data_IF_788153540530
#
_entry.id   IF_788153540530
#
_cell.length_a   1.000
_cell.length_b   1.000
_cell.length_c   1.000
_cell.angle_alpha   90.00
_cell.angle_beta   90.00
_cell.angle_gamma   90.00
#
_symmetry.space_group_name_H-M   'P 1'
#
loop_
_entity.id
_entity.type
_entity.pdbx_description
1 polymer ?
#
# COMPACT_ATOMS: atom_id res chain seq x y z
N UNK A 1 31.47 5.32 -16.35
CA UNK A 1 30.09 4.16 -16.53
C UNK A 1 29.74 4.21 -17.97
N UNK A 2 29.50 3.20 -18.15
CA UNK A 2 28.77 3.51 -19.39
C UNK A 2 27.67 3.80 -19.41
N UNK A 3 27.17 4.41 -20.83
CA UNK A 3 25.18 5.04 -20.85
C UNK A 3 24.85 3.36 -20.98
N UNK A 4 25.34 2.71 -21.48
CA UNK A 4 24.68 1.26 -21.41
C UNK A 4 23.46 0.91 -20.14
N UNK A 5 24.29 1.33 -18.93
CA UNK A 5 24.47 1.01 -17.57
C UNK A 5 22.72 2.34 -16.92
N UNK A 6 23.55 3.51 -17.60
CA UNK A 6 22.09 4.11 -17.16
C UNK A 6 21.36 4.12 -18.08
N UNK A 7 20.90 3.43 -19.04
CA UNK A 7 19.32 2.96 -19.53
C UNK A 7 19.02 1.70 -19.06
N UNK A 8 19.53 0.82 -18.73
CA UNK A 8 19.23 -0.58 -17.60
C UNK A 8 18.58 0.34 -16.79
N UNK A 9 19.57 0.86 -15.80
CA UNK A 9 19.35 1.49 -14.67
C UNK A 9 17.98 2.38 -14.67
N UNK A 10 17.23 3.37 -15.75
CA UNK A 10 16.33 4.03 -16.21
C UNK A 10 15.26 2.76 -16.21
N UNK A 11 15.75 1.54 -16.75
CA UNK A 11 13.90 0.92 -17.25
C UNK A 11 13.73 -0.02 -15.82
N UNK A 12 14.32 -0.36 -15.10
CA UNK A 12 14.40 -1.01 -13.97
C UNK A 12 12.91 -0.55 -13.11
N UNK A 13 12.83 0.35 -12.77
CA UNK A 13 11.93 1.50 -12.20
C UNK A 13 9.92 0.91 -12.94
N UNK A 14 10.62 1.18 -14.49
CA UNK A 14 8.93 0.36 -15.11
C UNK A 14 8.58 -0.88 -14.87
N UNK A 15 9.65 -1.78 -14.41
CA UNK A 15 9.07 -2.69 -15.01
C UNK A 15 8.48 -3.59 -13.53
N UNK A 16 9.30 -2.87 -12.26
CA UNK A 16 8.45 -2.96 -11.02
C UNK A 16 7.25 -2.50 -11.21
N UNK A 17 6.83 -1.41 -11.97
CA UNK A 17 5.24 -1.33 -11.97
C UNK A 17 4.59 -2.13 -13.01
N UNK A 18 4.75 -2.99 -14.01
CA UNK A 18 4.32 -4.06 -14.35
C UNK A 18 4.24 -5.38 -13.64
N UNK A 19 4.99 -5.33 -13.11
CA UNK A 19 4.82 -7.03 -12.18
C UNK A 19 4.20 -6.95 -11.21
N UNK A 20 3.03 -6.24 -10.70
CA UNK A 20 2.19 -5.78 -10.13
C UNK A 20 0.65 -6.58 -10.64
N UNK A 21 0.23 -5.91 -11.54
CA UNK A 21 -0.75 -5.84 -12.45
C UNK A 21 -0.65 -7.02 -12.91
N UNK A 22 0.95 -7.64 -13.59
CA UNK A 22 0.57 -8.73 -14.53
C UNK A 22 0.51 -10.21 -13.74
N UNK A 23 1.41 -10.01 -12.38
CA UNK A 23 0.92 -11.62 -11.59
C UNK A 23 0.07 -11.67 -11.11
N UNK A 24 -1.16 -10.08 -10.42
CA UNK A 24 -2.25 -10.25 -10.47
C UNK A 24 -3.20 -11.10 -11.15
N UNK A 25 -3.07 -10.28 -12.43
CA UNK A 25 -4.09 -10.65 -13.64
C UNK A 25 -3.83 -12.36 -13.86
N UNK A 26 -2.71 -12.69 -14.06
CA UNK A 26 -2.55 -14.32 -14.21
C UNK A 26 -3.26 -15.22 -13.58
N UNK A 27 -3.24 -14.63 -11.50
CA UNK A 27 -4.03 -15.53 -10.96
C UNK A 27 -5.17 -15.01 -10.79
N UNK A 28 -5.69 -13.97 -11.47
CA UNK A 28 -7.10 -13.57 -12.18
C UNK A 28 -7.47 -14.27 -12.94
N UNK A 29 -7.00 -14.84 -13.48
CA UNK A 29 -7.24 -15.45 -15.48
C UNK A 29 -6.91 -16.76 -14.63
N UNK A 30 -6.57 -17.21 -13.90
CA UNK A 30 -6.59 -19.12 -13.82
C UNK A 30 -7.59 -18.98 -12.81
N UNK A 31 -8.06 -18.03 -12.01
CA UNK A 31 -9.36 -18.17 -11.20
C UNK A 31 -10.66 -18.27 -12.12
N UNK A 32 -10.74 -17.57 -12.97
CA UNK A 32 -11.71 -17.06 -14.18
C UNK A 32 -11.97 -18.45 -15.16
N UNK A 33 -10.40 -19.30 -15.49
CA UNK A 33 -10.49 -21.04 -15.92
C UNK A 33 -10.88 -21.43 -15.41
N UNK A 34 -10.34 -21.78 -14.13
CA UNK A 34 -10.92 -22.97 -13.34
C UNK A 34 -12.79 -23.16 -13.22
N UNK A 35 -13.21 -21.58 -13.26
CA UNK A 35 -14.76 -21.63 -13.40
C UNK A 35 -15.09 -21.72 -14.72
N UNK A 36 -14.77 -21.33 -15.70
CA UNK A 36 -14.80 -21.59 -17.11
C UNK A 36 -14.97 -23.29 -17.83
N UNK A 37 -14.07 -23.78 -17.22
CA UNK A 37 -13.51 -25.04 -17.64
C UNK A 37 -14.12 -25.69 -18.79
N UNK A 38 -15.15 -25.91 -17.56
CA UNK A 38 -16.24 -27.06 -17.64
C UNK A 38 -16.54 -26.56 -19.13
N UNK A 39 -17.39 -25.08 -19.16
CA UNK A 39 -18.17 -24.47 -20.30
C UNK A 39 -17.01 -24.50 -21.57
N UNK A 40 -16.23 -24.24 -21.30
CA UNK A 40 -15.00 -24.11 -22.73
C UNK A 40 -15.48 -25.43 -23.78
N UNK A 41 -15.90 -24.90 -24.99
CA UNK A 41 -15.67 -26.24 -25.83
C UNK A 41 -14.27 -26.91 -26.09
N UNK A 42 -14.10 -27.93 -26.47
CA UNK A 42 -12.69 -28.50 -27.25
C UNK A 42 -13.01 -27.93 -28.70
N UNK A 43 -11.32 -27.93 -29.28
CA UNK A 43 -11.58 -27.28 -30.60
C UNK A 43 -12.47 -27.72 -31.14
N UNK A 44 -12.62 -29.59 -31.50
CA UNK A 44 -13.45 -30.23 -32.46
C UNK A 44 -14.95 -30.30 -32.25
N UNK A 45 -15.25 -29.56 -30.85
CA UNK A 45 -16.88 -29.25 -31.02
C UNK A 45 -17.55 -27.48 -30.60
N UNK A 46 -16.48 -26.66 -31.08
CA UNK A 46 -16.38 -25.42 -31.09
C UNK A 46 -17.28 -24.77 -32.37
N UNK A 47 -18.33 -24.44 -32.19
CA UNK A 47 -18.88 -23.80 -33.39
C UNK A 47 -18.96 -22.05 -32.99
N UNK A 48 -19.36 -21.32 -33.88
CA UNK A 48 -19.26 -19.64 -33.65
C UNK A 48 -18.20 -18.93 -32.77
N UNK A 49 -18.26 -17.97 -31.93
CA UNK A 49 -17.45 -17.11 -31.04
C UNK A 49 -15.94 -18.02 -30.86
N UNK A 50 -16.60 -19.13 -30.49
CA UNK A 50 -15.16 -19.82 -30.05
C UNK A 50 -14.65 -20.51 -30.73
N UNK A 51 -15.07 -21.25 -31.62
CA UNK A 51 -14.42 -21.50 -33.33
C UNK A 51 -13.34 -20.33 -34.03
N UNK A 52 -13.85 -18.94 -34.03
CA UNK A 52 -13.78 -18.30 -34.18
C UNK A 52 -12.01 -18.02 -33.14
N UNK A 53 -11.97 -17.93 -31.85
CA UNK A 53 -10.89 -17.84 -30.85
C UNK A 53 -9.65 -18.61 -31.57
N UNK A 54 -10.24 -20.22 -31.63
CA UNK A 54 -9.40 -21.20 -31.82
C UNK A 54 -8.52 -20.71 -33.29
N UNK A 55 -9.17 -20.80 -34.05
CA UNK A 55 -8.96 -20.45 -35.34
C UNK A 55 -7.71 -18.79 -35.46
N UNK A 56 -8.10 -18.08 -34.70
CA UNK A 56 -7.22 -16.54 -34.61
C UNK A 56 -6.08 -17.42 -33.52
N UNK A 57 -6.29 -18.07 -32.28
CA UNK A 57 -4.91 -18.61 -31.82
C UNK A 57 -4.36 -19.49 -32.94
N UNK A 58 -4.63 -20.14 -34.20
CA UNK A 58 -3.42 -21.21 -34.86
C UNK A 58 -3.44 -19.78 -36.10
N UNK A 59 -3.97 -18.90 -36.20
CA UNK A 59 -3.25 -17.82 -37.01
C UNK A 59 -1.82 -17.22 -36.43
N UNK A 60 -2.20 -16.89 -35.54
CA UNK A 60 -1.02 -15.95 -34.40
C UNK A 60 0.09 -16.94 -33.71
N UNK A 61 -0.45 -18.19 -33.65
CA UNK A 61 0.79 -18.89 -33.28
C UNK A 61 0.78 -19.20 -31.93
N UNK A 62 1.51 -19.89 -30.88
CA UNK A 62 1.75 -19.80 -29.95
C UNK A 62 2.31 -18.83 -28.88
N UNK A 63 3.15 -18.28 -29.39
CA UNK A 63 3.81 -17.16 -28.95
C UNK A 63 3.06 -15.96 -29.17
N UNK A 64 2.22 -15.75 -30.35
CA UNK A 64 1.03 -14.52 -29.93
C UNK A 64 0.07 -14.63 -29.29
N UNK A 65 -0.43 -16.34 -28.98
CA UNK A 65 -1.42 -16.09 -27.83
C UNK A 65 -1.19 -16.15 -26.52
N UNK A 66 0.21 -16.48 -26.27
CA UNK A 66 1.00 -16.12 -24.70
C UNK A 66 1.07 -14.87 -24.60
N UNK A 67 1.52 -14.08 -25.79
CA UNK A 67 1.43 -12.54 -26.29
C UNK A 67 -0.13 -11.79 -25.81
N UNK A 68 -0.50 -12.56 -26.23
CA UNK A 68 -2.68 -11.51 -25.76
C UNK A 68 -2.54 -12.02 -24.37
N UNK A 69 -2.69 -13.14 -23.85
CA UNK A 69 -2.75 -13.60 -22.62
C UNK A 69 -2.38 -12.87 -21.61
N UNK A 70 -0.73 -12.69 -21.85
CA UNK A 70 -0.20 -11.78 -20.84
C UNK A 70 -0.60 -10.22 -20.95
N UNK A 71 -1.00 -9.67 -21.82
CA UNK A 71 -1.35 -8.13 -22.26
C UNK A 71 -2.66 -8.55 -21.74
N UNK A 72 -3.52 -9.46 -21.86
CA UNK A 72 -5.67 -9.43 -21.08
C UNK A 72 -4.88 -9.93 -19.27
N UNK A 73 -4.03 -10.74 -18.84
CA UNK A 73 -3.84 -10.85 -17.83
C UNK A 73 -4.09 -9.45 -17.16
N UNK A 74 -2.53 -8.66 -17.79
CA UNK A 74 -2.45 -7.04 -17.29
C UNK A 74 -3.55 -6.29 -17.14
N UNK A 75 -4.37 -6.39 -18.17
CA UNK A 75 -5.26 -5.35 -18.33
C UNK A 75 -5.97 -5.80 -16.84
N UNK A 76 -6.04 -6.90 -17.27
CA UNK A 76 -7.12 -7.58 -16.09
C UNK A 76 -6.91 -7.02 -14.47
N UNK A 77 -5.17 -7.47 -14.21
CA UNK A 77 -4.36 -7.09 -12.93
C UNK A 77 -4.77 -5.59 -12.68
N UNK A 78 -4.67 -4.45 -13.68
CA UNK A 78 -4.57 -3.19 -13.59
C UNK A 78 -5.83 -2.73 -13.41
N UNK A 79 -6.97 -3.32 -13.77
CA UNK A 79 -8.28 -3.00 -13.71
C UNK A 79 -8.75 -3.34 -12.10
N UNK A 80 -8.30 -4.31 -11.50
CA UNK A 80 -8.36 -5.09 -10.14
C UNK A 80 -7.75 -5.15 -8.84
N UNK A 81 -6.80 -4.23 -9.65
CA UNK A 81 -5.32 -3.66 -8.53
C UNK A 81 -5.92 -2.81 -7.78
N UNK A 82 -5.94 -3.23 -6.45
CA UNK A 82 -5.97 -2.14 -5.11
C UNK A 82 -4.95 -1.64 -5.08
N UNK A 83 -5.04 -0.38 -5.73
CA UNK A 83 -4.07 0.46 -5.59
C UNK A 83 -3.86 0.74 -4.13
N UNK A 84 -2.83 0.89 -3.73
CA UNK A 84 -2.40 1.67 -2.26
C UNK A 84 -2.91 2.82 -2.13
N UNK A 85 -4.16 3.25 -1.98
CA UNK A 85 -4.84 4.90 -1.98
C UNK A 85 -4.50 4.72 -0.63
N UNK A 86 -3.26 5.61 -0.09
CA UNK A 86 -2.85 6.08 1.08
C UNK A 86 -4.11 7.02 1.48
N UNK A 87 -5.07 6.16 2.51
CA UNK A 87 -6.19 6.12 2.50
C UNK A 87 -6.39 7.74 3.04
N UNK A 88 -7.45 8.90 2.08
CA UNK A 88 -7.17 10.18 2.40
C UNK A 88 -8.12 10.07 3.74
N UNK A 89 -7.58 10.38 4.72
CA UNK A 89 -7.73 10.71 5.78
C UNK A 89 -9.33 11.36 6.08
N UNK A 90 -9.28 12.15 5.06
CA UNK A 90 -11.22 12.53 4.72
C UNK A 90 -12.30 11.90 4.62
N UNK A 91 -12.11 10.66 3.88
CA UNK A 91 -13.29 9.35 3.48
C UNK A 91 -12.72 8.37 4.68
N UNK A 92 -12.03 8.09 5.19
CA UNK A 92 -12.40 7.35 6.53
C UNK A 92 -13.32 7.22 7.73
N UNK A 93 -14.10 8.59 7.95
CA UNK A 93 -15.03 8.66 8.97
C UNK A 93 -16.52 7.97 8.85
N UNK A 94 -16.52 7.36 7.56
CA UNK A 94 -17.81 6.63 7.77
C UNK A 94 -17.54 5.38 7.63
N UNK A 95 -16.64 4.53 7.31
CA UNK A 95 -16.75 2.86 7.60
C UNK A 95 -16.00 2.49 9.09
N UNK A 96 -15.38 3.88 9.63
CA UNK A 96 -14.52 3.61 10.83
C UNK A 96 -15.85 3.09 12.17
N UNK A 97 -17.56 3.56 11.88
CA UNK A 97 -18.22 3.49 12.26
C UNK A 97 -19.13 1.58 12.82
N UNK A 98 -18.59 1.07 11.49
CA UNK A 98 -18.89 -0.41 11.48
C UNK A 98 -17.78 -1.36 12.21
N UNK A 99 -16.91 -0.89 13.26
CA UNK A 99 -15.64 -1.42 13.49
C UNK A 99 -15.50 -0.95 14.82
N UNK A 100 -16.34 -1.42 15.71
CA UNK A 100 -16.08 -0.90 17.26
C UNK A 100 -15.45 -2.02 18.50
N UNK A 101 -14.65 -2.93 17.32
CA UNK A 101 -14.04 -4.13 18.08
C UNK A 101 -12.49 -4.04 18.02
N UNK A 102 -11.82 -3.29 18.66
CA UNK A 102 -10.60 -3.49 19.57
C UNK A 102 -9.27 -3.10 18.83
N UNK A 103 -9.53 -3.24 17.14
CA UNK A 103 -8.50 -3.08 16.32
C UNK A 103 -7.52 -1.43 16.69
N UNK A 104 -7.42 -1.01 17.63
CA UNK A 104 -6.70 -0.02 17.49
C UNK A 104 -5.78 -0.40 16.06
N UNK A 105 -5.82 0.90 15.00
CA UNK A 105 -5.45 0.90 13.85
C UNK A 105 -3.79 1.04 14.21
N UNK A 106 -3.38 -0.06 13.53
CA UNK A 106 -1.64 -0.85 14.05
C UNK A 106 -1.06 0.75 12.75
N UNK A 107 -0.40 1.63 14.36
CA UNK A 107 0.29 2.60 13.43
C UNK A 107 0.77 2.34 12.31
N UNK A 108 0.86 3.57 11.62
CA UNK A 108 0.83 3.26 9.95
C UNK A 108 2.57 3.72 9.62
N UNK A 109 3.09 3.84 10.80
CA UNK A 109 4.56 4.20 10.94
C UNK A 109 5.39 3.09 11.75
N UNK A 110 6.57 2.70 11.89
CA UNK A 110 7.35 2.27 13.05
C UNK A 110 7.21 2.78 14.60
N UNK A 111 7.32 1.97 15.44
CA UNK A 111 7.38 2.92 16.56
C UNK A 111 8.73 3.55 16.68
N UNK A 112 10.01 3.46 15.74
CA UNK A 112 10.97 3.94 16.00
C UNK A 112 10.52 5.69 15.41
N UNK A 113 10.40 5.55 13.77
CA UNK A 113 9.80 7.09 13.21
C UNK A 113 8.62 7.77 13.90
N UNK A 114 8.16 7.03 14.82
CA UNK A 114 6.85 7.85 15.78
C UNK A 114 7.43 8.34 16.59
N UNK A 115 8.21 7.78 17.47
CA UNK A 115 9.15 8.39 18.58
C UNK A 115 10.01 9.84 18.47
N UNK A 116 10.76 9.56 17.13
CA UNK A 116 11.81 10.71 16.19
C UNK A 116 10.44 11.95 15.84
N UNK A 117 9.11 12.02 15.16
CA UNK A 117 8.37 12.65 15.37
C UNK A 117 7.50 13.33 16.33
N UNK A 118 7.66 12.44 17.26
CA UNK A 118 7.08 13.16 19.09
C UNK A 118 8.47 13.96 19.12
N UNK A 119 9.58 13.81 19.48
CA UNK A 119 10.66 14.58 19.96
C UNK A 119 11.06 15.89 18.61
N UNK A 120 10.68 15.82 17.67
CA UNK A 120 10.58 16.61 16.52
C UNK A 120 9.63 17.96 17.39
N UNK A 121 8.04 17.18 16.89
CA UNK A 121 7.37 18.57 17.35
C UNK A 121 7.00 19.05 18.98
N UNK A 122 7.66 18.31 19.82
CA UNK A 122 8.53 18.84 20.82
C UNK A 122 9.08 19.62 20.63
N UNK A 123 10.20 19.70 19.80
CA UNK A 123 11.01 20.60 19.53
C UNK A 123 10.72 21.95 18.97
N UNK A 124 9.85 21.75 18.58
CA UNK A 124 9.01 22.73 17.15
C UNK A 124 7.82 23.29 18.28
N UNK A 125 7.92 22.74 19.67
CA UNK A 125 7.00 23.48 20.71
C UNK A 125 5.59 23.66 19.83
N UNK A 126 5.31 22.19 19.51
CA UNK A 126 3.72 21.85 18.69
C UNK A 126 2.85 20.70 20.15
N UNK A 127 4.13 20.34 20.64
CA UNK A 127 3.47 19.01 21.97
C UNK A 127 4.41 19.90 23.15
N UNK A 128 3.56 19.42 24.03
CA UNK A 128 4.39 19.60 25.49
C UNK A 128 5.15 18.87 25.80
N UNK A 129 6.38 18.94 26.50
CA UNK A 129 7.61 18.16 26.90
C UNK A 129 7.05 17.28 27.81
N UNK A 130 7.26 15.81 27.87
CA UNK A 130 7.28 15.46 28.99
C UNK A 130 7.71 16.15 30.78
N UNK A 131 7.10 16.09 31.38
CA UNK A 131 7.58 16.37 32.70
C UNK A 131 7.98 15.41 33.39
N UNK A 132 9.33 15.74 34.07
CA UNK A 132 10.24 14.62 34.50
C UNK A 132 9.66 14.13 35.15
N UNK A 133 10.17 12.40 35.32
CA UNK A 133 9.31 11.64 36.28
C UNK A 133 9.42 11.58 37.78
N UNK A 134 9.93 12.78 37.97
CA UNK A 134 10.36 12.71 39.33
C UNK A 134 8.87 14.08 40.34
N UNK A 135 7.82 14.19 39.16
CA UNK A 135 6.98 15.11 40.14
C UNK A 135 5.51 15.19 40.46
N UNK A 136 5.15 14.40 38.97
CA UNK A 136 3.52 13.96 39.20
C UNK A 136 3.21 12.60 38.51
N UNK A 137 2.27 11.79 39.69
CA UNK A 137 1.22 10.29 38.95
C UNK A 137 1.30 10.96 37.42
N UNK A 138 1.51 9.74 36.61
CA UNK A 138 1.27 10.07 34.89
C UNK A 138 -0.21 9.62 35.05
N UNK A 139 -0.18 10.64 34.41
CA UNK A 139 -1.53 11.18 34.00
C UNK A 139 -1.82 10.11 32.49
N UNK A 140 -2.78 9.06 32.89
CA UNK A 140 -2.73 8.20 31.79
C UNK A 140 -3.89 8.96 30.69
N UNK A 141 -4.83 9.92 31.07
CA UNK A 141 -5.25 10.70 30.00
C UNK A 141 -4.59 11.86 29.09
N UNK A 142 -3.36 12.20 29.80
CA UNK A 142 -2.56 13.30 29.29
C UNK A 142 -1.92 12.10 27.74
N UNK A 143 -0.82 11.13 28.36
CA UNK A 143 -0.77 10.03 27.31
C UNK A 143 -1.52 9.64 26.22
N UNK A 144 -2.87 9.31 26.74
CA UNK A 144 -3.56 9.42 25.48
C UNK A 144 -3.59 10.70 24.61
N UNK A 145 -4.04 11.43 25.32
CA UNK A 145 -4.29 13.06 24.28
C UNK A 145 -3.06 13.30 23.61
N UNK A 146 -1.87 13.48 24.22
CA UNK A 146 -0.88 13.35 22.89
C UNK A 146 -0.27 12.37 21.94
N UNK A 147 -0.69 10.83 22.30
CA UNK A 147 -0.62 10.39 21.04
C UNK A 147 -1.93 10.25 20.34
N UNK A 148 -3.07 10.88 20.76
CA UNK A 148 -4.13 11.42 19.64
C UNK A 148 -3.63 12.51 18.70
N UNK A 149 -2.82 13.59 19.70
CA UNK A 149 -2.75 14.35 18.57
C UNK A 149 -1.41 14.35 17.99
N UNK A 150 -0.66 13.08 18.21
CA UNK A 150 0.44 12.79 16.60
C UNK A 150 0.00 11.79 16.03
N UNK A 151 -0.91 11.20 16.35
CA UNK A 151 -1.83 10.14 15.52
C UNK A 151 -2.40 10.86 14.39
N UNK A 152 -3.22 12.23 14.37
CA UNK A 152 -3.24 12.89 13.71
C UNK A 152 -2.46 13.71 13.05
N UNK A 153 -1.48 14.32 13.55
CA UNK A 153 -0.55 14.76 12.93
C UNK A 153 0.22 13.42 11.93
N UNK A 154 -0.04 12.98 12.57
CA UNK A 154 0.75 11.87 11.46
C UNK A 154 -0.18 11.23 10.26
N UNK A 155 -1.19 11.37 10.50
CA UNK A 155 -2.55 11.24 9.69
C UNK A 155 -2.62 12.06 8.28
N UNK A 156 -2.53 13.43 9.13
CA UNK A 156 -2.29 14.75 7.63
C UNK A 156 -1.51 14.84 7.30
N UNK A 157 0.18 14.54 7.64
CA UNK A 157 1.25 14.52 7.07
C UNK A 157 1.19 13.30 5.35
N UNK A 158 0.90 11.98 6.52
CA UNK A 158 0.56 10.91 5.43
C UNK A 158 -0.44 11.08 3.89
N UNK A 159 -1.49 12.01 4.92
CA UNK A 159 -2.59 12.40 3.61
C UNK A 159 -1.99 13.46 2.63
N UNK A 160 -0.82 13.94 3.25
CA UNK A 160 -0.32 15.03 1.76
C UNK A 160 0.68 14.07 0.56
N UNK A 161 0.61 12.59 1.06
CA UNK A 161 1.46 11.98 0.55
C UNK A 161 1.95 12.21 -1.00
N UNK A 162 1.14 12.50 -1.90
CA UNK A 162 1.31 13.20 -3.39
C UNK A 162 2.49 14.50 -3.39
N UNK A 163 2.18 15.25 -2.51
CA UNK A 163 2.81 16.57 -2.65
C UNK A 163 4.48 15.97 -1.94
N UNK A 164 4.45 15.56 -0.71
CA UNK A 164 5.23 14.96 0.01
C UNK A 164 6.75 14.09 -1.27
N UNK A 165 5.74 13.19 -1.66
CA UNK A 165 6.66 12.64 -2.90
C UNK A 165 7.46 13.10 -3.66
N UNK A 166 6.33 14.41 -4.22
CA UNK A 166 7.51 15.50 -5.56
C UNK A 166 8.61 15.93 -4.73
N UNK A 167 8.03 16.71 -3.39
CA UNK A 167 9.07 17.14 -2.67
C UNK A 167 10.35 16.48 -2.33
N UNK A 168 9.93 15.00 -1.62
CA UNK A 168 11.29 14.26 -1.17
C UNK A 168 11.84 13.84 -2.61
N UNK A 169 11.49 13.53 -3.63
CA UNK A 169 12.07 13.81 -5.09
C UNK A 169 13.21 14.60 -5.35
N UNK A 170 12.67 16.28 -5.21
CA UNK A 170 13.46 17.21 -5.78
C UNK A 170 14.67 17.22 -4.55
N UNK A 171 14.38 16.94 -3.09
CA UNK A 171 14.99 17.16 -2.27
C UNK A 171 16.42 16.14 -1.96
N UNK A 172 15.85 14.72 -1.79
CA UNK A 172 16.89 13.66 -1.94
C UNK A 172 16.02 12.46 -3.17
N UNK A 173 17.02 12.22 -3.81
CA UNK A 173 16.75 11.26 -4.73
C UNK A 173 16.93 9.35 -4.38
N UNK A 174 17.71 9.94 -3.52
CA UNK A 174 17.88 8.60 -2.88
C UNK A 174 16.97 7.80 -1.85
N UNK A 175 16.64 8.67 -0.99
CA UNK A 175 15.14 8.73 0.08
C UNK A 175 13.95 8.05 -0.75
N UNK A 176 13.49 9.23 -1.73
CA UNK A 176 12.57 8.63 -2.84
C UNK A 176 12.96 7.37 -3.46
N UNK A 177 13.59 6.98 -3.80
CA UNK A 177 13.66 5.65 -4.62
C UNK A 177 13.66 4.71 -3.32
N UNK A 178 14.33 4.84 -1.97
CA UNK A 178 14.08 3.84 -0.89
C UNK A 178 11.92 3.84 -0.69
N UNK A 179 12.04 4.79 -0.59
CA UNK A 179 10.25 5.14 -0.45
C UNK A 179 9.25 4.44 -1.89
N UNK A 180 9.71 4.66 -2.94
CA UNK A 180 9.58 4.11 -3.51
C UNK A 180 9.67 2.37 -4.29
N UNK A 181 10.65 2.17 -3.65
CA UNK A 181 10.84 0.84 -3.81
C UNK A 181 9.92 0.08 -2.89
N UNK A 182 9.70 0.56 -1.45
CA UNK A 182 8.92 0.10 -0.09
C UNK A 182 7.29 0.01 -0.74
N UNK A 183 6.61 1.10 -1.29
CA UNK A 183 5.75 1.12 -2.13
C UNK A 183 5.55 0.42 -2.99
N UNK A 184 6.55 0.06 -4.13
CA UNK A 184 5.93 -1.04 -4.84
C UNK A 184 5.96 -2.51 -4.48
N UNK A 185 6.95 -2.87 -3.60
CA UNK A 185 6.60 -4.01 -2.71
C UNK A 185 5.47 -4.25 -2.07
N UNK A 186 5.30 -2.87 -1.20
CA UNK A 186 3.94 -2.68 -0.85
C UNK A 186 2.54 -3.26 -1.64
N UNK A 187 2.25 -2.67 -2.44
CA UNK A 187 1.25 -2.77 -3.73
C UNK A 187 1.76 -4.38 -4.27
N UNK A 188 3.03 -4.79 -4.87
CA UNK A 188 2.78 -6.45 -5.44
C UNK A 188 2.19 -7.49 -4.47
N UNK A 189 2.64 -7.19 -3.28
CA UNK A 189 2.14 -8.32 -1.97
C UNK A 189 0.76 -8.50 -1.98
N UNK A 190 0.12 -7.00 -1.55
CA UNK A 190 -1.10 -6.77 -0.97
C UNK A 190 -1.98 -6.99 -2.13
N UNK A 191 -1.55 -6.94 -3.79
CA UNK A 191 -2.32 -7.43 -4.25
C UNK A 191 -2.33 -9.27 -4.82
N UNK A 192 -1.14 -9.38 -4.79
CA UNK A 192 -0.86 -10.94 -5.17
C UNK A 192 -1.90 -11.48 -4.09
N UNK A 193 -1.71 -11.00 -2.59
CA UNK A 193 -2.63 -11.49 -1.50
C UNK A 193 -4.25 -11.42 -2.23
N UNK A 194 -4.79 -10.59 -2.28
CA UNK A 194 -5.96 -10.28 -2.68
C UNK A 194 -6.52 -11.22 -3.79
N UNK A 195 -5.36 -11.22 -4.56
CA UNK A 195 -6.17 -12.35 -5.95
C UNK A 195 -5.75 -14.03 -5.52
N UNK A 196 -4.69 -14.26 -4.87
CA UNK A 196 -5.05 -15.43 -4.16
C UNK A 196 -5.79 -15.89 -2.89
N UNK A 197 -6.55 -14.94 -2.59
CA UNK A 197 -7.29 -15.13 -1.76
C UNK A 197 -8.72 -15.54 -2.72
N UNK A 198 -9.02 -14.87 -3.93
CA UNK A 198 -9.89 -15.19 -4.64
C UNK A 198 -9.55 -16.71 -5.52
N UNK A 199 -8.76 -16.55 -5.75
CA UNK A 199 -7.95 -18.32 -6.07
C UNK A 199 -8.84 -19.60 -5.31
N UNK A 200 -8.44 -18.94 -4.05
CA UNK A 200 -7.90 -20.18 -2.88
C UNK A 200 -9.55 -20.61 -2.75
N UNK A 201 -10.09 -19.47 -2.39
CA UNK A 201 -11.83 -19.65 -2.21
C UNK A 201 -12.52 -20.20 -3.53
N UNK A 202 -11.94 -20.01 -5.01
CA UNK A 202 -12.42 -20.87 -5.56
C UNK A 202 -12.11 -22.28 -6.17
N UNK A 203 -10.95 -22.48 -5.40
CA UNK A 203 -10.08 -23.78 -5.68
C UNK A 203 -11.11 -24.57 -4.06
N UNK A 204 -11.01 -23.91 -3.13
CA UNK A 204 -11.82 -24.39 -1.83
C UNK A 204 -13.23 -24.86 -2.20
N UNK A 205 -14.16 -24.19 -3.17
CA UNK A 205 -15.20 -24.62 -3.56
C UNK A 205 -15.45 -25.53 -4.67
N UNK A 206 -14.37 -25.69 -5.46
CA UNK A 206 -14.99 -26.69 -6.53
C UNK A 206 -14.25 -27.81 -6.42
N UNK A 207 -13.05 -27.55 -5.79
CA UNK A 207 -12.42 -29.09 -5.44
C UNK A 207 -12.38 -29.62 -4.29
N UNK A 208 -11.91 -29.20 -2.85
CA UNK A 208 -11.87 -29.69 -1.50
C UNK A 208 -11.90 -28.70 -0.57
N UNK A 209 -12.17 -28.18 0.47
CA UNK A 209 -12.06 -27.03 1.53
C UNK A 209 -10.72 -27.35 2.34
N UNK A 210 -10.13 -28.41 1.69
CA UNK A 210 -8.58 -28.40 2.65
C UNK A 210 -7.69 -27.61 1.89
N UNK A 211 -8.02 -26.57 0.50
CA UNK A 211 -7.36 -25.90 -0.21
C UNK A 211 -7.66 -24.29 0.73
N UNK A 212 -8.70 -24.41 1.78
CA UNK A 212 -8.78 -23.27 2.50
C UNK A 212 -7.59 -22.37 3.24
N UNK A 213 -6.31 -23.94 3.38
CA UNK A 213 -5.45 -23.53 4.59
C UNK A 213 -4.42 -22.82 3.15
N UNK A 214 -4.56 -22.43 2.47
CA UNK A 214 -3.96 -21.77 1.31
C UNK A 214 -3.94 -20.08 2.27
N UNK A 215 -5.00 -20.01 2.50
CA UNK A 215 -5.23 -18.82 3.12
C UNK A 215 -4.49 -18.13 4.20
N UNK A 216 -3.36 -18.92 4.54
CA UNK A 216 -2.24 -18.75 5.94
C UNK A 216 -1.20 -18.05 4.55
N UNK A 217 -1.40 -18.40 3.78
CA UNK A 217 -0.48 -17.31 2.69
C UNK A 217 -0.87 -16.51 2.26
N UNK A 218 -2.11 -16.18 1.62
CA UNK A 218 -2.91 -15.04 1.14
C UNK A 218 -2.33 -14.09 2.78
N UNK A 219 -2.71 -14.82 3.73
CA UNK A 219 -2.55 -13.50 4.90
C UNK A 219 -0.90 -13.14 5.09
N UNK A 220 -0.48 -14.28 5.56
CA UNK A 220 1.19 -13.34 5.47
C UNK A 220 1.42 -12.50 4.35
N UNK A 221 1.62 -13.10 3.50
CA UNK A 221 2.12 -11.88 2.55
C UNK A 221 1.23 -11.07 2.11
N UNK A 222 0.24 -11.19 2.65
CA UNK A 222 -0.92 -9.16 3.23
C UNK A 222 -0.11 -8.55 4.31
N UNK A 223 0.07 -9.37 4.82
CA UNK A 223 1.01 -8.43 6.42
C UNK A 223 2.39 -8.40 6.27
N UNK A 224 3.01 -8.78 5.39
CA UNK A 224 4.35 -8.69 4.94
C UNK A 224 4.29 -7.40 3.79
N UNK A 225 3.29 -7.12 2.82
CA UNK A 225 2.89 -5.90 1.90
C UNK A 225 2.52 -4.78 3.54
N UNK A 226 1.99 -4.55 4.18
CA UNK A 226 1.77 -3.47 4.74
C UNK A 226 2.95 -3.49 5.87
N UNK A 227 3.67 -4.51 6.19
CA UNK A 227 5.39 -4.15 6.55
C UNK A 227 6.03 -3.10 5.63
N UNK A 228 6.16 -3.72 4.75
CA UNK A 228 6.57 -2.80 3.36
C UNK A 228 6.14 -1.09 3.27
N UNK A 229 4.92 -0.97 3.47
CA UNK A 229 4.11 -0.07 3.62
C UNK A 229 4.48 1.28 4.65
N UNK A 230 4.76 0.40 5.88
CA UNK A 230 5.13 1.66 7.20
C UNK A 230 6.86 1.44 6.91
N UNK A 231 7.43 0.84 5.97
CA UNK A 231 8.87 0.87 5.83
C UNK A 231 8.59 2.48 5.25
N UNK A 232 7.80 2.37 4.10
CA UNK A 232 7.81 3.38 3.25
C UNK A 232 7.24 4.95 4.14
N UNK A 233 6.24 4.73 5.19
CA UNK A 233 5.88 6.21 5.68
C UNK A 233 6.62 6.52 6.80
N UNK A 234 8.16 5.43 7.52
CA UNK A 234 9.31 5.47 7.92
C UNK A 234 10.06 6.65 7.04
N UNK A 235 10.55 6.57 5.84
CA UNK A 235 11.39 7.57 5.03
C UNK A 235 10.55 8.85 5.14
N UNK A 236 9.30 8.98 4.82
CA UNK A 236 8.54 10.21 4.49
C UNK A 236 9.01 10.84 5.82
N UNK A 237 8.64 10.04 7.18
CA UNK A 237 8.64 10.58 8.41
C UNK A 237 9.98 11.18 9.11
N UNK A 238 10.93 10.47 8.82
CA UNK A 238 12.66 10.85 8.50
C UNK A 238 12.84 11.59 7.54
N UNK A 239 12.26 12.36 6.85
CA UNK A 239 12.51 13.03 6.25
C UNK A 239 12.01 14.58 6.59
N UNK A 240 10.82 14.30 7.06
CA UNK A 240 10.39 15.38 7.48
C UNK A 240 10.88 16.18 9.24
N UNK A 241 11.16 14.60 9.83
CA UNK A 241 12.30 14.88 10.57
C UNK A 241 13.50 15.61 10.80
N UNK A 242 14.17 14.90 9.48
CA UNK A 242 15.73 15.99 8.60
C UNK A 242 15.30 17.03 8.55
N UNK A 243 14.36 17.97 8.56
CA UNK A 243 13.79 19.17 8.09
C UNK A 243 14.13 18.95 6.34
N UNK A 244 14.23 17.97 5.39
CA UNK A 244 14.68 17.85 4.30
C UNK A 244 13.29 18.26 3.59
N UNK A 245 12.15 17.68 4.09
CA UNK A 245 10.71 18.47 3.37
C UNK A 245 10.09 19.21 4.55
N UNK A 246 9.07 20.24 4.34
CA UNK A 246 8.18 20.88 5.13
C UNK A 246 6.94 20.52 4.69
N UNK A 247 6.05 19.70 5.47
CA UNK A 247 4.52 19.02 4.90
C UNK A 247 3.72 20.25 5.55
N UNK A 248 2.72 20.74 4.59
CA UNK A 248 2.07 21.78 4.57
C UNK A 248 0.87 22.44 5.56
N UNK A 249 0.66 21.15 6.45
CA UNK A 249 0.30 20.66 7.66
C UNK A 249 0.58 21.55 8.77
N UNK A 250 2.09 21.73 8.49
CA UNK A 250 3.24 22.05 9.65
C UNK A 250 3.37 24.18 9.33
N UNK A 251 3.42 23.87 8.10
CA UNK A 251 3.61 25.15 7.60
C UNK A 251 2.21 26.45 7.09
N UNK A 252 1.26 25.79 7.20
CA UNK A 252 0.07 26.23 7.20
C UNK A 252 -0.87 27.13 8.20
N UNK A 253 -1.74 28.63 7.83
CA UNK A 253 -2.44 28.90 8.96
C UNK A 253 -3.52 28.03 9.53
N UNK A 254 -3.67 26.93 9.24
CA UNK A 254 -4.77 25.87 9.90
C UNK A 254 -4.10 25.05 11.13
N UNK A 255 -2.81 25.16 11.27
CA UNK A 255 -1.80 24.76 11.83
C UNK A 255 -2.74 24.44 13.03
N UNK A 256 -2.31 23.11 13.81
CA UNK A 256 -3.05 22.29 14.99
C UNK A 256 -3.10 24.02 15.95
N UNK A 257 -4.41 23.73 16.79
CA UNK A 257 -4.50 25.33 17.38
C UNK A 257 -3.62 25.06 18.45
N UNK A 258 -2.12 25.82 19.00
CA UNK A 258 -1.90 25.57 20.13
C UNK A 258 -2.44 25.48 21.11
N UNK A 259 -2.25 23.95 22.09
CA UNK A 259 -3.02 23.62 23.18
C UNK A 259 -3.01 24.65 23.89
N UNK A 260 -4.29 25.27 24.42
CA UNK A 260 -4.44 26.40 25.27
C UNK A 260 -3.67 25.84 26.27
N UNK A 261 -2.00 26.38 27.06
CA UNK A 261 -1.83 26.92 27.97
C UNK A 261 -3.10 27.10 29.52
N UNK A 262 -3.43 26.55 29.83
CA UNK A 262 -4.31 26.72 31.11
C UNK A 262 -4.67 28.49 31.39
N UNK A 263 -5.54 29.36 31.50
CA UNK A 263 -5.46 29.99 32.06
C UNK A 263 -4.92 30.08 33.91
N UNK A 264 -3.81 31.71 33.57
CA UNK A 264 -3.73 32.29 34.55
C UNK A 264 -4.86 32.96 35.32
N UNK A 265 -4.71 31.85 36.34
CA UNK A 265 -5.93 32.69 37.86
C UNK A 265 -4.78 33.90 38.44
#
# INVERSE_FOLDING_TARGET
MDQGDQLLANLLPGLRDVRAPLSTGCIWLLTLWLILEDRVPTPQKAHGVWGSLYRLGDLIGPAGVLASGAFLAYLIGAMLAVRVVTVNAREAPKAARFRSGGTALAPRVSRLAYDDLVSFLQDQGRLARPVPEGTAAVNPERERGERLVVGLAVRDILGETRQLRTKLLIASYDLFNEYDRAVGEAEFRKNVAYALLGLTATLSWLQSPWWALLLVVSARLYVAGVGSERAANDVIVQAVVAGLITPLSITGAAGVPAVPTGRSQ
#
